data_IF_264279408423
#
_entry.id   IF_264279408423
#
_cell.length_a   1.000
_cell.length_b   1.000
_cell.length_c   1.000
_cell.angle_alpha   90.00
_cell.angle_beta   90.00
_cell.angle_gamma   90.00
#
_symmetry.space_group_name_H-M   'P 1'
#
loop_
_entity.id
_entity.type
_entity.pdbx_description
1 polymer ?
#
# COMPACT_ATOMS: atom_id res chain seq x y z
N UNK A 1 15.99 5.58 -14.13
CA UNK A 1 16.29 6.26 -15.35
C UNK A 1 14.46 5.66 -15.69
N UNK A 2 13.67 6.56 -15.63
CA UNK A 2 12.50 6.37 -16.24
C UNK A 2 12.87 6.38 -18.01
N UNK A 3 12.25 5.62 -18.45
CA UNK A 3 12.59 4.87 -20.16
C UNK A 3 11.11 6.07 -20.64
N UNK A 4 11.28 6.86 -21.52
CA UNK A 4 10.70 7.49 -22.11
C UNK A 4 10.12 7.22 -23.38
N UNK A 5 10.36 5.92 -23.60
CA UNK A 5 10.03 5.21 -24.95
C UNK A 5 8.34 4.77 -24.59
N UNK A 6 8.05 4.57 -22.81
CA UNK A 6 6.75 4.07 -22.86
C UNK A 6 5.53 5.14 -21.90
N UNK A 7 5.92 6.16 -23.03
CA UNK A 7 4.77 7.28 -22.45
C UNK A 7 4.36 7.61 -23.63
N UNK A 8 2.95 8.25 -23.33
CA UNK A 8 2.25 9.51 -24.32
C UNK A 8 1.60 10.81 -24.04
N UNK A 9 0.92 11.56 -24.83
CA UNK A 9 0.74 12.57 -24.40
C UNK A 9 -0.87 12.17 -24.24
N UNK A 10 -1.60 13.21 -23.70
CA UNK A 10 -3.32 12.85 -23.57
C UNK A 10 -3.79 13.23 -25.24
N UNK A 11 -2.90 14.22 -25.69
CA UNK A 11 -3.40 14.42 -26.88
C UNK A 11 -3.21 13.73 -28.27
N UNK A 12 -2.09 12.93 -27.93
CA UNK A 12 -2.03 11.51 -28.62
C UNK A 12 -2.38 10.82 -28.70
N UNK A 13 -3.55 9.68 -27.27
CA UNK A 13 -4.10 9.13 -27.27
C UNK A 13 -5.47 9.71 -27.99
N UNK A 14 -5.68 11.00 -27.67
CA UNK A 14 -7.32 12.02 -28.56
C UNK A 14 -7.17 11.52 -29.98
N UNK A 15 -5.75 12.26 -30.52
CA UNK A 15 -5.84 12.02 -32.35
C UNK A 15 -5.57 10.77 -32.76
N UNK A 16 -4.66 10.09 -31.74
CA UNK A 16 -4.23 8.94 -32.64
C UNK A 16 -4.94 7.38 -31.19
N UNK A 17 -6.43 7.32 -31.31
CA UNK A 17 -6.72 6.51 -30.06
C UNK A 17 -6.38 5.10 -30.64
N UNK A 18 -6.55 4.51 -31.32
CA UNK A 18 -5.93 2.79 -32.11
C UNK A 18 -4.70 2.56 -32.19
N UNK A 19 -3.60 3.65 -32.66
CA UNK A 19 -2.30 3.68 -32.40
C UNK A 19 -1.48 3.32 -31.10
N UNK A 20 -2.27 3.96 -30.18
CA UNK A 20 -1.91 4.00 -28.41
C UNK A 20 -2.60 3.59 -27.67
N UNK A 21 -4.16 2.48 -28.49
CA UNK A 21 -4.24 1.68 -27.79
C UNK A 21 -3.07 0.14 -28.14
N UNK A 22 -3.04 -0.04 -29.85
CA UNK A 22 -1.96 -1.26 -30.09
C UNK A 22 -0.74 -1.14 -29.16
N UNK A 23 -0.44 0.21 -29.15
CA UNK A 23 0.82 0.19 -28.82
C UNK A 23 0.94 -0.33 -27.05
N UNK A 24 -0.32 0.32 -25.70
CA UNK A 24 -0.36 -0.47 -24.85
C UNK A 24 -0.24 -1.73 -24.52
N UNK A 25 -1.25 -2.69 -25.93
CA UNK A 25 -1.17 -4.03 -25.67
C UNK A 25 -0.33 -4.29 -26.27
N UNK A 26 0.81 -4.08 -26.58
CA UNK A 26 2.06 -4.92 -26.91
C UNK A 26 2.95 -4.38 -25.99
N UNK A 27 3.31 -3.23 -25.20
CA UNK A 27 3.61 -3.27 -24.32
C UNK A 27 3.30 -3.49 -23.06
N UNK A 28 2.30 -3.60 -22.78
CA UNK A 28 1.64 -4.47 -21.35
C UNK A 28 1.10 -3.10 -20.83
N UNK A 29 1.69 -2.18 -20.61
CA UNK A 29 1.13 -0.66 -19.87
C UNK A 29 2.06 0.49 -20.52
N UNK A 30 1.25 1.57 -20.40
CA UNK A 30 1.14 2.99 -21.37
C UNK A 30 1.23 3.87 -20.47
N UNK A 31 2.24 4.89 -20.10
CA UNK A 31 2.12 6.18 -19.52
C UNK A 31 1.16 7.02 -20.30
N UNK A 32 0.49 7.65 -19.92
CA UNK A 32 -0.24 8.62 -20.61
C UNK A 32 -0.05 9.68 -19.61
N UNK A 33 0.36 10.67 -20.21
CA UNK A 33 0.79 11.94 -19.38
C UNK A 33 -0.54 13.04 -19.87
N UNK A 34 -0.95 14.00 -18.93
CA UNK A 34 -1.97 14.88 -18.83
C UNK A 34 -1.13 16.06 -18.15
N UNK A 35 -1.28 17.22 -19.08
CA UNK A 35 -0.66 18.79 -18.48
C UNK A 35 -1.07 19.38 -17.31
N UNK A 36 -2.19 19.58 -17.07
CA UNK A 36 -2.74 19.75 -16.44
C UNK A 36 -3.72 18.85 -14.84
N UNK A 37 -3.68 17.43 -15.34
CA UNK A 37 -4.40 16.42 -14.29
C UNK A 37 -2.81 15.58 -13.87
N UNK A 38 -2.97 14.62 -12.94
CA UNK A 38 -2.55 13.35 -12.53
C UNK A 38 -2.22 12.49 -14.13
N UNK A 39 -1.23 11.99 -14.21
CA UNK A 39 -0.80 11.07 -15.40
C UNK A 39 -1.36 9.96 -15.07
N UNK A 40 -2.01 8.83 -15.98
CA UNK A 40 -2.75 7.80 -15.98
C UNK A 40 -1.91 6.23 -16.69
N UNK A 41 -2.24 5.25 -16.55
CA UNK A 41 -2.10 4.26 -17.12
C UNK A 41 -3.21 3.69 -18.07
N UNK A 42 -2.40 2.89 -19.10
CA UNK A 42 -3.55 2.64 -20.02
C UNK A 42 -3.26 1.05 -20.34
N UNK A 43 -3.36 0.18 -19.80
CA UNK A 43 -3.62 -0.97 -20.27
C UNK A 43 -5.12 -2.20 -20.61
N UNK A 44 -4.65 -2.95 -21.55
CA UNK A 44 -5.72 -3.88 -21.63
C UNK A 44 -6.60 -4.44 -20.58
N UNK A 45 -8.03 -4.55 -21.20
CA UNK A 45 -8.71 -4.63 -19.72
C UNK A 45 -8.58 -6.49 -19.12
N UNK A 46 -8.30 -7.15 -20.24
CA UNK A 46 -7.69 -8.72 -20.13
C UNK A 46 -7.21 -8.87 -19.05
N UNK A 47 -5.98 -7.89 -19.26
CA UNK A 47 -4.52 -7.83 -18.15
C UNK A 47 -4.82 -7.83 -16.92
N UNK A 48 -5.51 -6.55 -16.97
CA UNK A 48 -5.64 -6.17 -15.46
C UNK A 48 -6.48 -7.18 -14.49
N UNK A 49 -8.01 -7.87 -15.23
CA UNK A 49 -8.73 -8.34 -14.64
C UNK A 49 -7.21 -9.53 -14.15
N UNK A 50 -6.84 -10.15 -15.40
CA UNK A 50 -5.89 -11.49 -15.23
C UNK A 50 -4.97 -10.97 -14.08
N UNK A 51 -4.21 -9.63 -13.56
CA UNK A 51 -3.44 -9.45 -12.83
C UNK A 51 -4.20 -9.58 -11.19
N UNK A 52 -5.50 -8.94 -11.22
CA UNK A 52 -6.07 -8.82 -10.33
C UNK A 52 -6.92 -10.25 -9.71
N UNK A 53 -7.38 -10.95 -10.35
CA UNK A 53 -7.02 -12.43 -10.31
C UNK A 53 -6.22 -12.87 -9.69
N UNK A 54 -4.92 -13.23 -10.16
CA UNK A 54 -3.76 -13.70 -9.60
C UNK A 54 -3.61 -13.19 -8.21
N UNK A 55 -3.59 -11.87 -7.91
CA UNK A 55 -3.71 -11.29 -6.93
C UNK A 55 -4.28 -11.70 -5.75
N UNK A 56 -5.69 -11.81 -5.90
CA UNK A 56 -6.44 -12.64 -5.39
C UNK A 56 -6.89 -14.10 -5.26
N UNK A 57 -6.03 -14.83 -6.03
CA UNK A 57 -5.79 -15.82 -5.78
C UNK A 57 -4.43 -16.02 -4.68
N UNK A 58 -3.33 -15.04 -4.84
CA UNK A 58 -1.79 -15.66 -4.14
C UNK A 58 -2.70 -15.14 -2.87
N UNK A 59 -3.31 -14.08 -2.54
CA UNK A 59 -3.61 -13.22 -0.74
C UNK A 59 -4.82 -14.63 -0.71
N UNK A 60 -5.60 -15.32 -0.86
CA UNK A 60 -6.39 -16.26 -0.38
C UNK A 60 -5.24 -17.65 -0.23
N UNK A 61 -4.74 -17.67 -0.77
CA UNK A 61 -3.34 -18.61 -0.66
C UNK A 61 -2.43 -18.62 0.33
N UNK A 62 -2.41 -17.17 1.03
CA UNK A 62 -1.62 -16.81 2.07
C UNK A 62 -2.64 -16.50 2.83
N UNK A 63 -3.68 -16.31 2.60
CA UNK A 63 -4.72 -16.06 3.97
C UNK A 63 -5.36 -17.83 4.79
N UNK A 64 -5.18 -18.60 3.83
CA UNK A 64 -5.08 -19.85 4.27
C UNK A 64 -4.17 -20.98 4.47
N UNK A 65 -2.67 -20.20 4.33
CA UNK A 65 -1.88 -20.87 5.41
C UNK A 65 -1.74 -19.82 6.48
N UNK A 66 -1.85 -19.21 6.97
CA UNK A 66 -1.82 -18.02 7.82
C UNK A 66 -3.25 -18.80 9.01
N UNK A 67 -3.48 -19.72 8.65
CA UNK A 67 -5.00 -20.43 9.43
C UNK A 67 -4.02 -21.78 10.23
N UNK A 68 -2.65 -22.10 10.02
CA UNK A 68 -1.37 -22.71 10.54
C UNK A 68 -0.50 -21.90 11.69
N UNK A 69 -0.34 -22.16 13.14
CA UNK A 69 0.53 -21.61 13.79
C UNK A 69 1.80 -22.16 13.61
N UNK A 70 1.83 -22.83 13.04
CA UNK A 70 3.86 -22.75 12.60
C UNK A 70 3.77 -21.86 10.81
N UNK A 71 2.69 -21.62 10.14
CA UNK A 71 2.91 -20.48 9.59
C UNK A 71 2.95 -19.29 9.66
N UNK A 72 1.91 -18.69 10.94
CA UNK A 72 1.61 -17.45 11.47
C UNK A 72 3.68 -17.28 12.12
N UNK A 73 3.90 -18.23 13.02
CA UNK A 73 5.42 -18.24 13.11
C UNK A 73 6.05 -17.46 12.10
N UNK A 74 6.08 -18.34 10.83
CA UNK A 74 6.98 -18.36 9.92
C UNK A 74 7.02 -16.69 9.54
N UNK A 75 5.97 -16.65 9.76
CA UNK A 75 5.39 -14.75 9.23
C UNK A 75 6.43 -14.02 9.82
N UNK A 76 5.74 -14.44 11.57
CA UNK A 76 6.30 -13.07 12.41
C UNK A 76 7.83 -12.58 12.42
N UNK A 77 8.51 -14.32 11.91
CA UNK A 77 10.07 -14.28 11.83
C UNK A 77 10.63 -13.38 10.36
N UNK A 78 9.50 -13.69 8.88
CA UNK A 78 9.92 -13.22 8.09
C UNK A 78 9.97 -11.44 7.83
N UNK A 79 9.09 -10.77 8.41
CA UNK A 79 8.63 -9.61 8.97
C UNK A 79 9.92 -8.84 8.65
N UNK A 80 11.09 -8.82 9.17
CA UNK A 80 11.82 -7.77 9.55
C UNK A 80 12.83 -8.44 7.91
N UNK A 81 12.74 -9.15 7.02
CA UNK A 81 13.33 -9.49 5.57
C UNK A 81 12.19 -8.53 4.37
N UNK A 82 10.96 -8.52 4.61
CA UNK A 82 9.95 -7.96 4.30
C UNK A 82 9.76 -6.45 4.36
N UNK A 83 9.80 -6.14 5.75
CA UNK A 83 9.92 -4.91 6.26
C UNK A 83 10.97 -4.36 7.06
N UNK A 84 12.08 -3.86 6.71
CA UNK A 84 13.53 -3.68 7.36
C UNK A 84 13.57 -2.82 8.67
N UNK A 85 12.03 -2.01 8.17
CA UNK A 85 11.86 -0.98 9.46
C UNK A 85 11.33 -1.49 10.76
N UNK A 86 10.54 -2.48 10.63
CA UNK A 86 10.32 -3.45 11.90
C UNK A 86 10.87 -3.35 13.06
N UNK A 87 12.01 -3.73 12.94
CA UNK A 87 13.20 -3.64 13.49
C UNK A 87 13.25 -2.63 15.11
N UNK A 88 12.52 -1.41 14.45
CA UNK A 88 12.29 0.07 15.57
C UNK A 88 11.11 0.03 16.18
N UNK A 89 10.54 -1.68 16.02
CA UNK A 89 9.06 -2.14 16.95
C UNK A 89 9.36 -3.05 17.77
N UNK A 90 8.72 -2.97 18.83
CA UNK A 90 8.54 -3.93 20.06
C UNK A 90 8.19 -5.32 19.12
N UNK A 91 8.46 -6.64 20.08
CA UNK A 91 7.75 -7.62 19.64
C UNK A 91 6.03 -7.67 19.48
N UNK A 92 5.53 -7.17 20.50
CA UNK A 92 4.17 -6.95 20.74
C UNK A 92 3.63 -6.17 19.14
N UNK A 93 4.29 -5.17 19.15
CA UNK A 93 3.83 -4.24 17.90
C UNK A 93 4.18 -4.61 15.89
N UNK A 94 5.37 -5.90 16.29
CA UNK A 94 5.63 -6.06 15.06
C UNK A 94 4.66 -7.36 15.01
N UNK A 95 3.46 -8.03 16.34
CA UNK A 95 2.39 -9.06 16.22
C UNK A 95 1.30 -8.24 15.83
N UNK A 96 0.80 -6.45 16.33
CA UNK A 96 0.13 -6.21 16.50
C UNK A 96 0.09 -5.68 14.71
N UNK A 97 1.08 -5.42 14.09
CA UNK A 97 1.22 -4.94 12.72
C UNK A 97 1.06 -6.40 11.70
N UNK A 98 1.39 -7.31 12.13
CA UNK A 98 1.10 -8.49 11.50
C UNK A 98 0.03 -8.92 10.90
N UNK A 99 -1.45 -8.46 12.53
CA UNK A 99 -2.29 -8.70 12.55
C UNK A 99 -3.07 -8.33 11.85
N UNK A 100 -2.98 -6.78 12.15
CA UNK A 100 -4.03 -5.68 10.95
C UNK A 100 -3.71 -5.94 9.49
N UNK A 101 -2.01 -5.93 9.31
CA UNK A 101 -1.85 -6.57 7.74
C UNK A 101 -2.92 -7.55 6.68
N UNK A 102 -2.47 -8.83 7.98
CA UNK A 102 -3.17 -9.67 7.21
C UNK A 102 -4.40 -9.78 7.49
N UNK A 103 -5.65 -9.05 7.99
CA UNK A 103 -6.94 -8.73 8.26
C UNK A 103 -6.86 -7.84 7.19
N UNK A 104 -6.71 -6.69 6.90
CA UNK A 104 -6.31 -5.57 5.76
C UNK A 104 -6.05 -6.50 3.85
N UNK A 105 -5.73 -7.65 4.60
CA UNK A 105 -5.18 -8.12 2.63
C UNK A 105 -6.60 -9.24 2.98
N UNK A 106 -7.13 -9.73 4.30
CA UNK A 106 -8.07 -10.56 3.88
C UNK A 106 -9.26 -9.67 2.99
N UNK A 107 -9.88 -8.84 4.04
CA UNK A 107 -10.34 -7.41 3.14
C UNK A 107 -10.44 -6.69 1.66
N UNK A 108 -9.42 -7.04 1.72
CA UNK A 108 -8.89 -6.60 0.15
C UNK A 108 -9.29 -7.84 -0.87
N UNK A 109 -8.67 -8.77 -0.74
CA UNK A 109 -9.45 -10.20 -1.16
C UNK A 109 -10.89 -10.17 -1.24
N UNK A 110 -11.96 -10.16 -0.43
CA UNK A 110 -12.88 -10.16 -0.27
C UNK A 110 -13.99 -9.07 -0.55
N UNK A 111 -13.68 -8.19 -0.26
CA UNK A 111 -14.64 -6.72 -0.60
C UNK A 111 -14.07 -5.85 -1.76
N UNK A 112 -12.99 -6.40 -2.59
CA UNK A 112 -12.21 -5.58 -3.47
C UNK A 112 -12.04 -4.42 -2.83
N UNK A 113 -11.08 -3.88 -1.82
CA UNK A 113 -11.05 -2.44 -1.16
C UNK A 113 -9.08 -2.64 -1.07
N UNK A 114 -8.74 -1.92 -2.12
CA UNK A 114 -7.41 -2.14 -2.19
C UNK A 114 -6.29 -0.82 -1.58
N UNK A 115 -7.14 -0.25 -0.55
CA UNK A 115 -6.36 0.58 -0.12
C UNK A 115 -6.12 0.45 1.40
N UNK A 116 -6.57 -0.60 2.10
CA UNK A 116 -6.39 -0.43 3.57
C UNK A 116 -5.36 -1.24 4.27
N UNK A 117 -4.78 -2.45 3.15
CA UNK A 117 -3.25 -2.91 3.36
C UNK A 117 -2.28 -1.79 3.27
N UNK A 118 -2.13 -1.06 2.40
CA UNK A 118 -1.05 0.18 2.21
C UNK A 118 -1.09 1.25 3.26
N UNK A 119 -2.53 1.45 3.91
CA UNK A 119 -2.88 2.33 4.94
C UNK A 119 -1.92 1.79 6.39
N UNK A 120 -1.87 0.61 6.57
CA UNK A 120 -1.66 -0.20 7.88
C UNK A 120 -0.29 -0.02 7.29
N UNK A 121 0.51 -0.30 6.46
CA UNK A 121 1.96 -0.62 6.24
C UNK A 121 2.38 0.76 6.19
N UNK A 122 1.12 2.37 6.21
CA UNK A 122 2.24 3.23 5.93
C UNK A 122 2.33 4.34 7.24
N UNK A 123 1.00 3.54 8.25
CA UNK A 123 1.12 4.01 9.66
C UNK A 123 2.00 3.38 10.36
N UNK A 124 2.24 1.70 10.32
CA UNK A 124 3.22 1.36 10.97
C UNK A 124 4.71 2.05 10.72
N UNK A 125 4.99 2.02 9.41
CA UNK A 125 6.29 2.77 8.92
C UNK A 125 6.87 4.06 9.38
N UNK A 126 5.41 4.88 9.80
CA UNK A 126 5.47 6.17 10.62
C UNK A 126 5.47 6.24 11.64
N UNK A 127 5.06 4.87 12.24
CA UNK A 127 5.53 5.04 13.82
C UNK A 127 6.65 4.10 13.97
N UNK A 128 7.32 3.51 13.10
CA UNK A 128 8.91 2.89 13.46
C UNK A 128 9.87 4.01 13.09
N UNK A 129 9.77 5.30 12.16
CA UNK A 129 10.16 6.39 11.88
C UNK A 129 10.27 7.06 13.26
N UNK A 130 9.10 7.49 13.86
CA UNK A 130 9.14 8.08 15.24
C UNK A 130 10.37 7.58 16.36
N UNK A 131 9.70 5.77 16.62
CA UNK A 131 10.85 5.23 17.35
C UNK A 131 12.26 5.32 16.95
N UNK A 132 12.53 5.30 15.98
CA UNK A 132 14.09 5.05 14.85
C UNK A 132 14.68 6.89 15.44
N UNK A 133 14.17 7.88 15.31
CA UNK A 133 14.61 8.95 15.67
C UNK A 133 14.40 8.87 17.63
N UNK A 134 15.43 9.15 18.39
CA UNK A 134 15.26 8.96 19.80
C UNK A 134 14.69 10.26 20.64
N UNK A 135 14.98 11.48 19.01
CA UNK A 135 14.36 12.43 19.85
C UNK A 135 12.61 13.15 19.83
N UNK A 136 12.65 12.68 19.07
CA UNK A 136 11.01 12.48 17.98
C UNK A 136 10.17 11.77 18.78
N UNK A 137 10.93 10.46 19.43
CA UNK A 137 10.00 9.56 20.31
C UNK A 137 10.18 10.22 21.76
N UNK A 138 11.29 10.73 22.31
CA UNK A 138 11.08 11.18 23.86
C UNK A 138 10.09 12.33 23.29
N UNK A 139 9.96 13.50 22.10
CA UNK A 139 8.88 13.95 22.27
C UNK A 139 7.62 13.86 22.37
N UNK A 140 7.09 12.64 21.54
CA UNK A 140 5.98 11.75 21.30
C UNK A 140 5.44 11.35 22.93
N UNK A 141 6.59 10.90 23.77
CA UNK A 141 6.16 10.35 25.27
C UNK A 141 6.27 11.71 25.92
N UNK A 142 6.21 12.58 26.07
CA UNK A 142 5.94 13.54 26.42
C UNK A 142 4.31 13.99 26.66
N UNK A 143 3.92 14.03 28.03
CA UNK A 143 2.51 14.22 28.26
C UNK A 143 2.01 15.82 27.63
N UNK A 144 1.59 16.29 26.81
CA UNK A 144 1.07 17.41 26.54
C UNK A 144 0.24 18.06 27.53
N UNK A 145 0.96 18.37 28.55
CA UNK A 145 1.02 19.33 29.78
C UNK A 145 0.32 20.58 28.48
N UNK A 146 -0.60 20.89 28.71
CA UNK A 146 -1.94 22.17 28.17
C UNK A 146 -2.94 21.96 28.34
N UNK A 147 -3.50 23.09 29.10
CA UNK A 147 -4.81 23.21 29.33
C UNK A 147 -5.31 23.39 27.59
N UNK A 148 -5.84 22.66 27.11
CA UNK A 148 -6.70 22.80 25.96
C UNK A 148 -8.17 23.72 25.71
N UNK A 149 -8.10 24.07 26.81
CA UNK A 149 -9.44 25.22 27.33
C UNK A 149 -10.66 24.47 27.07
N UNK A 150 -11.66 24.64 27.74
CA UNK A 150 -13.33 24.54 28.05
C UNK A 150 -13.75 24.12 26.85
N UNK A 151 -14.14 23.04 26.21
CA UNK A 151 -15.20 22.92 25.05
C UNK A 151 -16.39 23.54 25.44
N UNK A 152 -16.82 24.71 25.17
CA UNK A 152 -18.29 25.35 25.46
C UNK A 152 -18.93 24.12 24.90
N UNK A 153 -20.05 23.77 25.52
CA UNK A 153 -20.79 23.01 24.39
C UNK A 153 -22.30 23.85 24.88
N UNK A 154 -22.55 24.77 23.60
CA UNK A 154 -23.64 25.56 23.69
C UNK A 154 -24.80 24.33 23.35
N UNK A 155 -26.22 24.91 24.47
CA UNK A 155 -27.57 23.76 24.43
C UNK A 155 -27.87 23.59 22.64
#
# INVERSE_FOLDING_TARGET
MSNTADAVTFSDLSRNPKSVAERASRLGRLRVTHRDAPDFYLTAADREEQRDETLTTASRIFLALMKHDASARALLLAMPDVFPWVRHLSTEEVRTFTVELVDALSDAAELDLDTNAQEVITGWRASARIKADRVQYEEALRATTGDFGAVEVTP
#
